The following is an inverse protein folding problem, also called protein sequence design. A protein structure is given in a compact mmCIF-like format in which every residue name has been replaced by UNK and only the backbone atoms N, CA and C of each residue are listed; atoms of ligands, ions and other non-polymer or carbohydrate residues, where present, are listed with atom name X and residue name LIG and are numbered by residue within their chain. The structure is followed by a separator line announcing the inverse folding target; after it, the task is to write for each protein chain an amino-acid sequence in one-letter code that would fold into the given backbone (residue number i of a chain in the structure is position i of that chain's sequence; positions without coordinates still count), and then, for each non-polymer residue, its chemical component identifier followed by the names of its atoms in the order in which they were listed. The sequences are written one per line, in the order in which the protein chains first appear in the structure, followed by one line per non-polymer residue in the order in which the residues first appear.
data_IF_305446475818
#
_entry.id   IF_305446475818
#
_cell.length_a   1.000
_cell.length_b   1.000
_cell.length_c   1.000
_cell.angle_alpha   90.00
_cell.angle_beta   90.00
_cell.angle_gamma   90.00
#
_symmetry.space_group_name_H-M   'P 1'
#
loop_
_entity.id
_entity.type
_entity.pdbx_description
1 polymer ?
#
# COMPACT_ATOMS: atom_id res chain seq x y z
N UNK A 1 13.95 -16.64 35.84
CA UNK A 1 13.08 -17.37 35.61
C UNK A 1 12.37 -16.41 34.02
N UNK A 2 12.28 -16.10 33.03
CA UNK A 2 11.86 -15.88 31.51
C UNK A 2 10.76 -14.71 31.80
N UNK A 3 12.02 -13.63 30.99
CA UNK A 3 11.02 -12.25 30.80
C UNK A 3 10.39 -12.73 29.41
N UNK A 4 8.92 -13.06 29.20
CA UNK A 4 7.99 -13.08 28.04
C UNK A 4 7.85 -11.84 27.39
N UNK A 5 8.90 -11.50 27.02
CA UNK A 5 8.59 -10.36 25.80
C UNK A 5 7.97 -10.92 24.85
N UNK A 6 6.48 -10.94 25.00
CA UNK A 6 5.78 -10.89 23.40
C UNK A 6 6.11 -9.88 22.35
N UNK A 7 7.30 -9.82 21.71
CA UNK A 7 8.03 -9.52 20.57
C UNK A 7 6.99 -10.22 19.50
N UNK A 8 5.43 -8.55 19.73
CA UNK A 8 4.76 -8.06 18.18
C UNK A 8 6.17 -8.20 17.66
N UNK A 9 6.54 -8.87 16.39
CA UNK A 9 7.00 -8.74 15.33
C UNK A 9 6.51 -7.28 14.73
N UNK A 10 7.25 -5.87 15.17
CA UNK A 10 6.58 -4.69 14.65
C UNK A 10 7.76 -4.93 13.29
N UNK A 11 6.63 -5.65 12.24
CA UNK A 11 7.38 -5.92 10.78
C UNK A 11 7.60 -4.73 10.21
N UNK A 12 8.54 -3.59 10.36
CA UNK A 12 8.85 -3.19 9.87
C UNK A 12 9.31 -3.41 8.07
N UNK A 13 9.11 -2.94 7.51
CA UNK A 13 9.08 -2.91 5.88
C UNK A 13 10.51 -2.91 5.48
N UNK A 14 11.44 -3.68 4.66
CA UNK A 14 12.85 -3.68 4.24
C UNK A 14 12.56 -2.23 3.20
N UNK A 15 14.02 -2.18 2.98
CA UNK A 15 13.98 -0.93 2.26
C UNK A 15 13.73 -1.53 0.78
N UNK A 16 13.48 -2.73 0.45
CA UNK A 16 13.00 -3.05 -0.72
C UNK A 16 11.86 -3.17 -0.81
N UNK A 17 10.55 -3.23 -0.06
CA UNK A 17 9.54 -3.01 0.24
C UNK A 17 8.91 -1.44 0.18
N UNK A 18 10.21 -0.88 1.05
CA UNK A 18 9.59 0.42 0.73
C UNK A 18 9.82 0.91 -0.44
N UNK A 19 10.76 0.88 -1.10
CA UNK A 19 11.32 1.23 -2.34
C UNK A 19 10.25 0.93 -3.31
N UNK A 20 9.78 -0.33 -3.17
CA UNK A 20 8.55 -0.57 -3.73
C UNK A 20 7.16 0.25 -3.38
N UNK A 21 6.39 0.10 -2.58
CA UNK A 21 5.94 0.90 -2.38
C UNK A 21 5.71 2.63 -2.97
N UNK A 22 7.02 3.05 -2.58
CA UNK A 22 6.62 4.08 -3.26
C UNK A 22 6.95 4.61 -4.83
N UNK A 23 7.64 3.37 -5.22
CA UNK A 23 7.14 3.39 -6.58
C UNK A 23 5.77 2.99 -7.22
N UNK A 24 4.98 2.31 -6.54
CA UNK A 24 3.59 2.04 -7.21
C UNK A 24 3.05 3.68 -6.62
N UNK A 25 2.95 4.24 -5.43
CA UNK A 25 2.21 5.42 -4.88
C UNK A 25 2.92 6.59 -5.87
N UNK A 26 4.05 6.75 -5.95
CA UNK A 26 4.33 7.85 -7.15
C UNK A 26 4.07 7.52 -8.91
N UNK A 27 4.16 6.10 -9.28
CA UNK A 27 3.46 6.14 -10.32
C UNK A 27 2.00 6.27 -10.52
N UNK A 28 1.37 5.82 -9.26
CA UNK A 28 -0.22 6.01 -9.44
C UNK A 28 -0.51 7.58 -9.68
N UNK A 29 -0.06 8.51 -8.47
CA UNK A 29 -0.06 9.82 -8.72
C UNK A 29 0.01 10.42 -9.37
N UNK A 30 1.37 9.74 -10.36
CA UNK A 30 1.67 10.55 -11.67
C UNK A 30 0.92 10.70 -12.52
N UNK A 31 -0.33 9.20 -12.43
CA UNK A 31 -1.07 9.52 -13.95
C UNK A 31 -1.91 10.21 -13.83
N UNK A 32 -2.10 11.74 -14.62
CA UNK A 32 -3.24 12.72 -15.20
C UNK A 32 -4.82 12.15 -15.07
N UNK A 33 -4.80 10.64 -14.83
CA UNK A 33 -6.05 10.38 -14.54
C UNK A 33 -6.07 10.11 -12.98
N UNK A 34 -5.63 10.26 -12.31
CA UNK A 34 -5.72 10.14 -10.77
C UNK A 34 -5.65 11.59 -9.96
N UNK A 35 -5.62 13.06 -10.99
CA UNK A 35 -6.09 13.77 -10.55
C UNK A 35 -7.49 14.14 -10.31
N UNK A 36 -8.46 13.84 -11.08
CA UNK A 36 -9.64 13.18 -10.77
C UNK A 36 -10.23 11.61 -10.90
N UNK A 37 -9.96 10.95 -9.90
CA UNK A 37 -9.69 9.78 -10.11
C UNK A 37 -11.05 9.29 -10.86
N UNK A 38 -11.18 8.29 -11.90
CA UNK A 38 -12.14 7.43 -12.41
C UNK A 38 -12.77 7.10 -11.38
N UNK A 39 -14.90 7.65 -11.25
CA UNK A 39 -15.28 6.30 -10.61
C UNK A 39 -15.37 5.27 -10.92
N UNK A 40 -15.12 4.25 -12.37
CA UNK A 40 -14.95 3.34 -12.80
C UNK A 40 -13.81 2.29 -11.95
N UNK A 41 -14.22 0.95 -11.24
CA UNK A 41 -12.86 0.65 -10.85
C UNK A 41 -12.59 0.38 -11.19
N UNK A 42 -12.45 -0.40 -12.83
CA UNK A 42 -11.27 -1.06 -13.76
C UNK A 42 -10.58 0.01 -14.45
N UNK A 43 -10.96 1.00 -14.68
CA UNK A 43 -9.88 2.79 -15.08
C UNK A 43 -9.00 2.50 -13.95
N UNK A 44 -9.32 2.38 -12.61
CA UNK A 44 -8.38 2.85 -11.45
C UNK A 44 -7.38 1.62 -11.47
N UNK A 45 -8.04 0.26 -11.98
CA UNK A 45 -7.06 -0.46 -11.01
C UNK A 45 -6.09 -0.61 -12.75
N UNK A 46 -6.56 -0.64 -13.76
CA UNK A 46 -5.54 -0.29 -15.33
C UNK A 46 -4.27 0.36 -15.08
N UNK A 47 -4.38 1.32 -14.56
CA UNK A 47 -3.81 2.45 -13.60
C UNK A 47 -2.46 1.89 -12.83
N UNK A 48 -3.13 1.16 -11.76
CA UNK A 48 -2.66 0.00 -10.82
C UNK A 48 -1.59 -0.85 -11.34
N UNK A 49 -2.21 -1.80 -12.56
CA UNK A 49 -1.96 -2.74 -13.40
C UNK A 49 -0.44 -2.07 -14.14
N UNK A 50 -0.61 -1.00 -14.67
CA UNK A 50 0.37 -0.44 -15.42
C UNK A 50 1.38 0.14 -14.32
N UNK A 51 1.31 0.60 -13.05
CA UNK A 51 2.46 0.79 -12.24
C UNK A 51 2.76 -0.51 -11.53
N UNK A 52 2.37 -1.51 -11.48
CA UNK A 52 2.65 -3.15 -10.96
C UNK A 52 4.12 -3.40 -12.25
N UNK A 53 3.48 -3.52 -13.46
CA UNK A 53 4.33 -3.82 -14.35
C UNK A 53 5.70 -3.25 -14.45
N UNK A 54 5.64 -1.59 -14.76
CA UNK A 54 6.79 -0.58 -14.44
C UNK A 54 7.95 -0.86 -12.80
N UNK A 55 7.31 -1.27 -11.95
CA UNK A 55 7.78 -1.26 -10.87
C UNK A 55 7.66 -2.57 -10.15
N UNK A 56 7.81 -3.54 -11.00
CA UNK A 56 8.40 -4.90 -11.03
C UNK A 56 9.85 -5.98 -11.39
N UNK A 57 10.44 -4.80 -11.54
CA UNK A 57 12.31 -4.86 -11.31
C UNK A 57 12.39 -4.52 -9.82
N UNK A 58 11.86 -3.82 -9.30
CA UNK A 58 12.14 -3.48 -7.31
C UNK A 58 11.83 -4.95 -6.65
N UNK A 59 10.95 -5.57 -7.37
CA UNK A 59 10.36 -7.09 -6.68
C UNK A 59 11.07 -7.97 -7.07
N UNK A 60 11.71 -8.27 -8.27
CA UNK A 60 12.50 -9.34 -9.06
C UNK A 60 13.89 -9.33 -7.80
N UNK A 61 14.65 -8.01 -7.63
CA UNK A 61 15.73 -7.72 -6.52
C UNK A 61 16.01 -8.06 -4.96
N UNK A 62 14.52 -8.61 -4.80
CA UNK A 62 14.20 -8.99 -3.50
C UNK A 62 14.54 -9.62 -2.60
N UNK A 63 14.91 -9.98 -1.27
CA UNK A 63 14.87 -11.17 -0.71
C UNK A 63 13.72 -12.30 -0.46
N UNK A 64 13.67 -13.71 -0.49
CA UNK A 64 12.13 -13.91 -0.95
C UNK A 64 11.51 -14.18 0.88
N UNK A 65 12.11 -13.59 1.94
CA UNK A 65 11.69 -13.41 2.92
C UNK A 65 10.40 -12.02 3.12
N UNK A 66 10.75 -11.10 2.10
CA UNK A 66 10.11 -9.75 1.57
C UNK A 66 8.73 -10.23 0.77
N UNK A 67 8.37 -11.51 -0.08
CA UNK A 67 7.53 -11.70 -1.15
C UNK A 67 5.98 -11.39 -0.40
N UNK A 68 5.86 -11.79 0.75
CA UNK A 68 4.63 -11.50 1.38
C UNK A 68 4.37 -10.57 1.84
N UNK A 69 5.08 -9.38 2.02
CA UNK A 69 5.28 -7.96 2.21
C UNK A 69 4.81 -7.31 0.83
N UNK A 70 5.09 -7.80 -0.20
CA UNK A 70 5.07 -6.87 -1.40
C UNK A 70 3.42 -7.69 -2.08
N UNK A 71 3.24 -8.66 -1.57
CA UNK A 71 1.93 -8.81 -1.75
C UNK A 71 0.93 -8.48 -1.06
N UNK A 72 0.87 -8.12 0.42
CA UNK A 72 0.20 -7.21 1.26
C UNK A 72 0.15 -5.41 0.48
N UNK A 73 1.34 -4.87 0.22
CA UNK A 73 1.53 -3.98 -0.66
C UNK A 73 0.63 -3.89 -1.70
N UNK A 74 0.61 -5.06 -2.34
CA UNK A 74 -0.09 -4.89 -4.15
C UNK A 74 -1.98 -4.80 -3.61
N UNK A 75 -2.03 -6.19 -2.44
CA UNK A 75 -3.72 -6.00 -1.68
C UNK A 75 -3.61 -4.69 -1.69
N UNK A 76 -3.21 -4.06 -0.68
CA UNK A 76 -3.27 -2.77 0.03
C UNK A 76 -3.83 -1.46 -0.74
N UNK A 77 -3.37 -1.37 -1.82
CA UNK A 77 -3.00 -0.17 -2.32
C UNK A 77 -4.51 -0.71 -3.65
N UNK A 78 -4.44 -1.84 -4.26
CA UNK A 78 -5.57 -2.38 -5.07
C UNK A 78 -6.76 -2.14 -4.01
N UNK A 79 -7.24 -2.55 -2.79
CA UNK A 79 -7.90 -2.53 -1.81
C UNK A 79 -8.59 -0.70 -2.10
N UNK A 80 -7.39 0.04 -1.60
CA UNK A 80 -7.87 1.51 -1.87
C UNK A 80 -8.48 2.45 -3.27
N UNK A 81 -7.85 1.20 -4.18
CA UNK A 81 -8.53 1.76 -5.58
C UNK A 81 -9.78 1.68 -5.52
N UNK A 82 -10.02 0.06 -5.22
CA UNK A 82 -11.54 -0.67 -5.27
C UNK A 82 -12.43 -0.21 -4.75
N UNK A 83 -12.25 1.02 -3.10
CA UNK A 83 -12.71 1.24 -2.90
C UNK A 83 -12.24 3.11 -1.96
N UNK A 84 -12.24 3.65 -2.58
CA UNK A 84 -10.99 4.80 -1.88
C UNK A 84 -11.86 5.46 -0.88
N UNK A 85 -13.59 5.10 -1.06
CA UNK A 85 -14.26 6.00 0.27
C UNK A 85 -14.08 5.05 1.55
N UNK A 86 -14.09 3.95 1.58
CA UNK A 86 -13.95 3.18 2.44
C UNK A 86 -12.59 3.49 3.06
N UNK A 87 -11.39 3.95 2.41
CA UNK A 87 -10.06 4.17 2.95
C UNK A 87 -9.69 5.01 3.84
N UNK A 88 -10.78 6.54 3.30
CA UNK A 88 -10.79 7.98 3.99
C UNK A 88 -11.46 7.34 5.85
N UNK A 89 -13.09 6.88 5.23
CA UNK A 89 -13.19 6.26 6.80
C UNK A 89 -12.49 5.86 7.51
N UNK A 90 -11.20 5.27 7.41
CA UNK A 90 -10.76 4.24 8.22
C UNK A 90 -9.58 5.44 8.90
N UNK A 91 -9.06 6.45 8.64
CA UNK A 91 -8.37 7.54 9.05
C UNK A 91 -9.33 8.77 9.61
N UNK A 92 -10.73 8.77 9.30
CA UNK A 92 -11.89 9.57 10.39
C UNK A 92 -12.16 9.13 11.38
N UNK A 93 -11.75 7.85 11.94
CA UNK A 93 -12.22 7.17 13.50
C UNK A 93 -11.12 8.26 14.49
N UNK A 94 -10.05 9.20 14.40
CA UNK A 94 -9.26 9.73 15.34
C UNK A 94 -10.15 10.86 15.40
N UNK A 95 -11.14 10.97 14.47
CA UNK A 95 -11.76 12.69 14.98
C UNK A 95 -12.59 12.56 16.04
N UNK A 96 -12.89 11.53 16.73
CA UNK A 96 -13.98 11.28 17.86
C UNK A 96 -12.95 10.63 19.27
N UNK A 97 -11.82 11.32 19.19
CA UNK A 97 -11.14 11.12 20.62
C UNK A 97 -11.98 12.16 21.30
N UNK A 98 -12.46 11.81 22.57
CA UNK A 98 -12.90 13.01 23.35
C UNK A 98 -11.36 14.09 23.26
N UNK A 99 -11.92 15.48 23.64
CA UNK A 99 -10.73 16.16 23.92
C UNK A 99 -10.88 16.54 25.31
N UNK A 100 -9.61 16.44 26.05
CA UNK A 100 -9.74 16.90 27.63
C UNK A 100 -10.02 17.99 28.04
#
# INVERSE_FOLDING_TARGET
MIAAMILAAQVTPSDAVAAYADCLSSRINADPAMIDPPADVAARLAIHDAALKTCAAKRKSSRPEDAAMFDRVDASTRKVLEDPVAAEQDDGDLADAPKP
#
